data_IF_529064497471
#
_entry.id   IF_529064497471
#
_cell.length_a   1.000
_cell.length_b   1.000
_cell.length_c   1.000
_cell.angle_alpha   90.00
_cell.angle_beta   90.00
_cell.angle_gamma   90.00
#
_symmetry.space_group_name_H-M   'P 1'
#
loop_
_entity.id
_entity.type
_entity.pdbx_description
1 polymer ?
#
# COMPACT_ATOMS: atom_id res chain seq x y z
N UNK A 1 5.94 32.01 0.50
CA UNK A 1 6.95 30.76 1.38
C UNK A 1 8.01 31.47 2.08
N UNK A 2 8.85 30.91 2.97
CA UNK A 2 9.94 31.58 3.49
C UNK A 2 11.13 30.54 2.62
N UNK A 3 12.30 31.43 2.37
CA UNK A 3 13.39 30.84 1.36
C UNK A 3 13.93 29.79 2.22
N UNK A 4 13.76 29.19 3.20
CA UNK A 4 14.29 27.91 3.69
C UNK A 4 12.69 27.22 3.84
N UNK A 5 11.72 27.03 3.51
CA UNK A 5 10.92 25.92 3.12
C UNK A 5 11.12 25.19 2.04
N UNK A 6 10.78 23.41 3.27
CA UNK A 6 11.27 22.21 3.02
C UNK A 6 10.14 21.68 1.65
N UNK A 7 9.48 22.03 1.84
CA UNK A 7 8.06 21.97 1.19
C UNK A 7 7.51 23.05 0.40
N UNK A 8 8.31 23.92 -0.73
CA UNK A 8 7.87 25.16 -1.40
C UNK A 8 6.77 25.31 -1.67
N UNK A 9 6.13 24.18 -2.09
CA UNK A 9 4.96 23.69 -3.19
C UNK A 9 4.16 22.94 -3.12
N UNK A 10 2.92 22.53 -3.28
CA UNK A 10 2.16 21.40 -3.60
C UNK A 10 2.98 20.31 -4.37
N UNK A 11 3.28 19.29 -3.73
CA UNK A 11 4.21 17.95 -4.25
C UNK A 11 4.42 17.78 -6.24
N UNK A 12 2.78 17.77 -6.02
CA UNK A 12 2.35 17.53 -7.86
C UNK A 12 2.81 18.56 -8.49
N UNK A 13 3.09 19.53 -8.46
CA UNK A 13 3.30 21.08 -8.64
C UNK A 13 4.86 20.58 -9.01
N UNK A 14 5.67 20.98 -7.97
CA UNK A 14 7.06 20.36 -7.73
C UNK A 14 7.50 18.85 -9.02
N UNK A 15 6.72 18.30 -9.35
CA UNK A 15 7.00 16.89 -9.69
C UNK A 15 7.15 17.04 -11.48
N UNK A 16 5.87 18.42 -11.65
CA UNK A 16 5.45 18.70 -12.96
C UNK A 16 6.65 19.73 -13.74
N UNK A 17 7.33 20.33 -12.80
CA UNK A 17 7.99 21.65 -13.10
C UNK A 17 9.12 21.41 -13.07
N UNK A 18 9.84 19.82 -12.45
CA UNK A 18 11.05 19.59 -12.12
C UNK A 18 11.64 20.01 -10.96
N UNK A 19 11.14 20.15 -10.07
CA UNK A 19 11.55 20.95 -8.66
C UNK A 19 11.39 19.64 -7.82
N UNK A 20 11.95 18.74 -8.22
CA UNK A 20 12.15 17.57 -7.44
C UNK A 20 13.91 16.75 -7.91
N UNK A 21 14.35 16.30 -7.20
CA UNK A 21 15.70 15.20 -7.75
C UNK A 21 15.37 14.30 -8.70
N UNK A 22 15.95 14.22 -9.94
CA UNK A 22 15.80 13.32 -11.16
C UNK A 22 16.84 12.51 -10.94
N UNK A 23 15.93 11.75 -10.14
CA UNK A 23 16.62 10.13 -9.07
C UNK A 23 15.73 9.02 -9.71
N UNK A 24 16.29 7.73 -10.39
CA UNK A 24 15.86 6.50 -10.06
C UNK A 24 14.62 6.34 -8.73
N UNK A 25 13.45 5.99 -9.27
CA UNK A 25 12.10 5.85 -7.75
C UNK A 25 11.84 4.15 -7.95
N UNK A 26 12.35 3.04 -6.55
CA UNK A 26 11.35 2.13 -6.03
C UNK A 26 10.58 2.44 -5.10
N UNK A 27 9.21 1.87 -5.87
CA UNK A 27 8.06 2.22 -4.92
C UNK A 27 7.31 1.30 -4.85
N UNK A 28 6.62 1.01 -3.64
CA UNK A 28 4.93 -0.04 -3.82
C UNK A 28 4.45 0.25 -2.49
N UNK A 29 3.67 -0.97 -2.49
CA UNK A 29 2.26 -0.88 -1.96
C UNK A 29 2.09 -2.68 -1.40
N UNK A 30 1.27 -2.62 -0.17
CA UNK A 30 0.90 -4.05 0.27
C UNK A 30 -0.26 -4.62 -0.33
N UNK A 31 -0.93 -5.56 -0.86
CA UNK A 31 -2.07 -5.73 -1.34
C UNK A 31 -3.75 -5.41 -0.15
N UNK A 32 -3.00 -5.28 0.99
CA UNK A 32 -3.85 -5.15 2.51
C UNK A 32 -3.86 -3.93 3.35
N UNK A 33 -3.04 -2.72 2.64
CA UNK A 33 -2.72 -1.76 3.29
C UNK A 33 -3.16 -1.48 4.15
N UNK A 34 -4.66 -1.25 4.26
CA UNK A 34 -5.81 -0.87 4.52
C UNK A 34 -6.48 -1.38 5.84
N UNK A 35 -6.12 -2.63 5.96
CA UNK A 35 -6.06 -3.72 7.08
C UNK A 35 -5.84 -3.22 8.45
N UNK A 36 -4.68 -2.67 8.32
CA UNK A 36 -4.37 -1.69 9.93
C UNK A 36 -5.35 -1.03 10.30
N UNK A 37 -6.25 -0.38 9.13
CA UNK A 37 -7.33 0.72 9.94
C UNK A 37 -8.31 0.28 10.54
N UNK A 38 -8.53 -0.54 9.04
CA UNK A 38 -10.27 -1.49 9.20
C UNK A 38 -10.32 -2.29 10.90
N UNK A 39 -8.89 -2.58 11.09
CA UNK A 39 -9.14 -3.83 12.23
C UNK A 39 -9.24 -2.91 13.72
N UNK A 40 -8.84 -1.48 13.55
CA UNK A 40 -9.21 -0.83 15.31
C UNK A 40 -10.77 -0.61 14.94
N UNK A 41 -11.28 -0.01 13.76
CA UNK A 41 -12.58 0.82 13.67
C UNK A 41 -13.35 -0.90 13.92
N UNK A 42 -13.11 -1.68 13.45
CA UNK A 42 -13.91 -3.04 13.66
C UNK A 42 -13.67 -3.98 15.21
N UNK A 43 -12.76 -3.31 16.06
CA UNK A 43 -12.86 -3.54 17.64
C UNK A 43 -13.70 -2.49 18.35
N UNK A 44 -14.17 -1.82 17.70
CA UNK A 44 -14.73 -0.44 18.49
C UNK A 44 -16.52 -0.55 17.65
N UNK A 45 -16.88 -0.99 18.47
CA UNK A 45 -18.88 -1.65 18.02
C UNK A 45 -19.41 -0.10 17.93
N UNK A 46 -18.92 1.27 18.37
CA UNK A 46 -19.51 2.32 18.46
C UNK A 46 -19.14 2.94 16.96
N UNK A 47 -18.24 2.90 16.53
CA UNK A 47 -17.29 3.51 15.28
C UNK A 47 -18.40 2.34 14.09
N UNK A 48 -18.65 0.88 14.11
CA UNK A 48 -18.89 0.38 13.43
C UNK A 48 -20.67 0.93 13.36
N UNK A 49 -21.45 1.23 14.18
CA UNK A 49 -22.27 1.66 14.30
C UNK A 49 -22.82 3.16 13.55
N UNK A 50 -21.46 4.34 14.22
CA UNK A 50 -21.51 5.22 13.66
C UNK A 50 -21.72 5.76 11.71
N UNK A 51 -20.40 4.34 11.53
CA UNK A 51 -20.94 4.31 9.83
C UNK A 51 -21.98 3.64 9.45
N UNK A 52 -22.55 2.88 9.71
CA UNK A 52 -23.93 2.29 9.78
C UNK A 52 -24.87 2.91 10.25
N UNK A 53 -25.29 3.64 10.57
CA UNK A 53 -26.21 4.88 11.19
C UNK A 53 -26.11 6.67 10.65
N UNK A 54 -24.95 6.87 10.38
CA UNK A 54 -24.55 8.25 10.00
C UNK A 54 -23.24 8.57 9.17
N UNK A 55 -23.23 7.79 7.79
CA UNK A 55 -22.47 7.49 6.80
C UNK A 55 -21.96 9.13 6.43
N UNK A 56 -23.31 10.06 6.06
CA UNK A 56 -23.34 11.56 5.58
C UNK A 56 -22.17 12.33 6.52
N UNK A 57 -22.14 11.77 7.93
CA UNK A 57 -21.17 12.85 8.94
C UNK A 57 -20.14 11.71 8.85
N UNK A 58 -20.07 10.48 9.51
CA UNK A 58 -18.78 10.01 9.33
C UNK A 58 -17.95 9.11 7.92
N UNK A 59 -18.53 9.40 7.20
CA UNK A 59 -17.86 8.38 5.83
C UNK A 59 -17.03 9.58 5.25
N UNK A 60 -17.10 10.85 4.86
CA UNK A 60 -16.52 12.26 4.55
C UNK A 60 -15.11 11.86 5.62
N UNK A 61 -15.31 11.78 6.73
CA UNK A 61 -14.10 11.78 7.92
C UNK A 61 -12.99 10.58 7.67
N UNK A 62 -13.62 9.55 7.66
CA UNK A 62 -13.15 8.10 7.48
C UNK A 62 -12.41 8.40 6.08
N UNK A 63 -12.98 8.99 4.92
CA UNK A 63 -12.66 9.06 3.95
C UNK A 63 -11.57 10.41 3.80
N UNK A 64 -10.90 10.91 4.86
CA UNK A 64 -10.43 12.57 4.70
C UNK A 64 -11.14 13.64 3.43
N UNK A 65 -12.24 13.53 3.00
CA UNK A 65 -13.06 14.22 2.50
C UNK A 65 -13.46 15.45 3.12
N UNK A 66 -12.96 16.76 2.36
CA UNK A 66 -13.12 18.08 2.87
C UNK A 66 -13.60 19.00 1.85
N UNK A 67 -13.72 20.15 1.96
CA UNK A 67 -14.10 21.00 1.05
C UNK A 67 -13.07 21.90 0.58
N UNK A 68 -11.66 21.18 0.98
CA UNK A 68 -10.56 21.75 0.00
C UNK A 68 -9.82 20.39 -0.50
N UNK A 69 -10.76 19.27 -0.96
CA UNK A 69 -10.43 18.51 -1.49
C UNK A 69 -11.65 18.20 -2.81
N UNK A 70 -12.80 18.59 -2.53
CA UNK A 70 -14.19 18.35 -3.06
C UNK A 70 -14.76 19.49 -3.25
N UNK A 71 -15.93 19.77 -3.46
CA UNK A 71 -16.90 20.68 -3.80
C UNK A 71 -18.55 20.24 -2.47
N UNK A 72 -18.33 18.96 -2.71
CA UNK A 72 -19.23 18.22 -1.82
C UNK A 72 -18.73 16.69 -1.28
N UNK A 73 -18.25 16.95 -0.48
CA UNK A 73 -17.55 15.75 0.31
C UNK A 73 -18.78 14.54 0.81
N UNK A 74 -19.69 14.88 0.79
CA UNK A 74 -20.96 13.74 1.64
C UNK A 74 -21.04 13.14 0.34
N UNK A 75 -21.39 13.80 -0.90
CA UNK A 75 -21.83 12.98 -2.41
C UNK A 75 -20.58 12.22 -2.72
N UNK A 76 -19.43 12.75 -2.52
CA UNK A 76 -18.09 11.79 -3.14
C UNK A 76 -18.05 10.64 -2.22
N UNK A 77 -18.56 10.96 -0.87
CA UNK A 77 -18.27 9.72 0.18
C UNK A 77 -19.31 8.76 -0.12
N UNK A 78 -20.28 8.60 -0.59
CA UNK A 78 -21.49 7.92 -0.83
C UNK A 78 -20.97 7.36 -2.03
N UNK A 79 -20.53 8.01 -3.21
CA UNK A 79 -19.95 7.43 -4.53
C UNK A 79 -18.93 5.94 -4.19
N UNK A 80 -18.20 6.51 -2.99
CA UNK A 80 -17.09 5.42 -2.79
C UNK A 80 -17.61 3.96 -2.16
N UNK A 81 -18.89 4.13 -1.12
CA UNK A 81 -19.11 3.53 -0.69
C UNK A 81 -19.72 2.81 -1.25
N UNK A 82 -20.97 3.20 -2.65
CA UNK A 82 -21.95 2.61 -3.24
C UNK A 82 -20.61 1.75 -4.27
N UNK A 83 -19.77 2.33 -4.60
CA UNK A 83 -18.73 1.68 -5.59
C UNK A 83 -17.73 -0.06 -4.57
N UNK A 84 -17.30 0.35 -3.29
CA UNK A 84 -16.65 -0.62 -2.67
C UNK A 84 -17.85 -1.43 -2.04
N UNK A 85 -18.94 -0.64 -1.05
CA UNK A 85 -19.59 -1.32 -0.13
C UNK A 85 -20.94 -1.80 -0.68
N UNK A 86 -22.02 -1.00 -1.63
CA UNK A 86 -23.18 -1.46 -2.37
C UNK A 86 -23.84 -1.43 -1.06
N UNK A 87 -24.97 -1.86 -0.95
CA UNK A 87 -25.70 -1.90 0.22
C UNK A 87 -25.46 -2.70 1.44
N UNK A 88 -24.11 -3.49 1.47
CA UNK A 88 -23.60 -4.01 2.51
C UNK A 88 -23.08 -3.00 3.77
N UNK A 89 -23.75 -3.63 4.67
CA UNK A 89 -23.20 -2.65 5.97
C UNK A 89 -21.87 -2.74 6.79
N UNK A 90 -21.05 -1.92 7.48
CA UNK A 90 -19.68 -1.98 7.50
C UNK A 90 -19.87 -3.37 8.61
N UNK A 91 -19.16 -4.52 9.06
CA UNK A 91 -18.77 -5.38 9.91
C UNK A 91 -18.34 -6.35 9.25
N UNK A 92 -17.79 -7.70 9.98
CA UNK A 92 -17.22 -8.43 10.28
C UNK A 92 -17.61 -9.75 8.45
N UNK A 93 -18.33 -9.79 7.73
CA UNK A 93 -19.02 -10.24 7.12
C UNK A 93 -18.45 -9.45 5.33
N UNK A 94 -18.14 -8.20 5.42
CA UNK A 94 -18.09 -6.89 4.67
C UNK A 94 -16.30 -6.62 5.05
N UNK A 95 -15.78 -7.13 5.16
CA UNK A 95 -14.39 -6.55 5.86
C UNK A 95 -13.26 -6.68 4.86
N UNK A 96 -13.20 -7.27 3.89
CA UNK A 96 -12.91 -7.50 2.70
C UNK A 96 -12.72 -6.44 1.76
N UNK A 97 -14.06 -5.98 1.25
CA UNK A 97 -14.56 -4.88 1.05
C UNK A 97 -14.20 -3.75 1.26
N UNK A 98 -13.74 -3.21 2.75
CA UNK A 98 -13.70 -2.14 3.48
C UNK A 98 -12.00 -2.28 3.82
N UNK A 99 -11.35 -2.91 3.96
CA UNK A 99 -10.07 -3.09 3.51
C UNK A 99 -9.51 -2.84 2.01
N UNK A 100 -9.98 -2.95 1.51
CA UNK A 100 -10.43 -2.47 -0.39
C UNK A 100 -10.18 -1.20 -0.36
N UNK A 101 -11.69 -0.51 0.04
CA UNK A 101 -11.68 0.88 0.10
C UNK A 101 -10.72 1.67 0.65
N UNK A 102 -10.15 1.27 2.09
CA UNK A 102 -8.90 1.74 2.60
C UNK A 102 -7.94 1.86 2.03
N UNK A 103 -7.45 0.44 1.44
CA UNK A 103 -5.83 0.47 0.85
C UNK A 103 -6.29 0.91 -0.58
N UNK A 104 -7.40 1.24 -1.73
CA UNK A 104 -7.19 2.21 -2.58
C UNK A 104 -7.18 3.64 -2.45
N UNK A 105 -7.79 4.11 -1.60
CA UNK A 105 -8.11 5.27 -0.79
C UNK A 105 -6.92 5.83 -0.40
N UNK A 106 -6.05 5.20 0.63
CA UNK A 106 -4.89 5.99 1.22
C UNK A 106 -3.24 5.20 0.75
N UNK A 107 -3.87 4.44 -0.05
CA UNK A 107 -2.24 3.68 0.01
C UNK A 107 -1.90 3.82 -2.21
N UNK A 108 -3.50 2.94 -2.68
CA UNK A 108 -2.74 2.20 -3.73
C UNK A 108 -2.97 3.54 -4.86
N UNK A 109 -4.11 4.48 -4.77
CA UNK A 109 -4.56 5.12 -5.94
C UNK A 109 -3.53 6.09 -5.86
N UNK A 110 -2.99 6.94 -5.17
CA UNK A 110 -2.01 8.34 -4.91
C UNK A 110 -0.39 7.85 -4.80
N UNK A 111 -0.75 5.94 -4.94
CA UNK A 111 0.71 5.64 -5.21
C UNK A 111 1.04 5.77 -6.76
N UNK A 112 -0.03 4.75 -7.40
CA UNK A 112 -0.33 4.52 -8.81
C UNK A 112 0.26 6.08 -9.68
N UNK A 113 -0.69 7.15 -9.20
CA UNK A 113 -1.06 8.15 -9.87
C UNK A 113 0.37 9.20 -9.53
N UNK A 114 1.50 9.52 -8.70
CA UNK A 114 2.55 9.30 -8.15
C UNK A 114 3.51 8.47 -9.54
N UNK A 115 3.36 7.12 -9.44
CA UNK A 115 4.61 6.46 -9.99
C UNK A 115 4.29 6.91 -11.27
N UNK A 116 2.71 7.42 -11.80
CA UNK A 116 2.59 7.14 -13.23
C UNK A 116 3.05 8.62 -13.83
N UNK A 117 2.86 9.74 -12.65
CA UNK A 117 3.53 10.75 -13.36
C UNK A 117 5.18 10.77 -13.27
N UNK A 118 5.70 10.45 -11.92
CA UNK A 118 7.44 10.53 -12.36
C UNK A 118 7.76 9.77 -13.27
N UNK A 119 7.27 8.51 -13.72
CA UNK A 119 7.58 7.68 -14.66
C UNK A 119 7.60 8.79 -16.00
N UNK A 120 6.87 9.17 -16.06
CA UNK A 120 6.47 10.59 -17.24
C UNK A 120 7.74 11.61 -17.59
N UNK A 121 7.93 11.85 -15.91
CA UNK A 121 9.15 12.93 -16.20
C UNK A 121 10.04 12.44 -16.13
N UNK A 122 10.47 11.70 -15.53
CA UNK A 122 12.18 10.45 -15.17
C UNK A 122 12.57 10.57 -16.65
N UNK A 123 12.07 9.93 -16.89
CA UNK A 123 12.09 9.52 -18.58
C UNK A 123 12.55 10.45 -19.55
N UNK A 124 12.66 11.77 -19.29
CA UNK A 124 13.78 12.66 -19.86
C UNK A 124 15.57 12.74 -19.76
N UNK A 125 15.49 11.75 -18.37
CA UNK A 125 16.40 12.38 -16.98
C UNK A 125 16.97 10.58 -18.06
N UNK A 126 16.19 9.91 -18.47
CA UNK A 126 17.17 8.67 -18.81
C UNK A 126 16.86 7.91 -16.84
N UNK A 127 15.81 8.14 -16.47
CA UNK A 127 15.72 7.55 -14.95
C UNK A 127 14.08 6.64 -15.14
N UNK A 128 14.40 5.45 -14.31
CA UNK A 128 12.80 4.87 -14.28
C UNK A 128 12.66 4.76 -12.54
N UNK A 129 11.46 4.57 -13.10
CA UNK A 129 10.37 4.22 -11.76
C UNK A 129 10.04 2.31 -11.72
N UNK A 130 10.35 2.05 -10.77
CA UNK A 130 9.82 0.57 -10.08
C UNK A 130 9.13 0.00 -9.40
N UNK A 131 7.62 -0.29 -10.05
CA UNK A 131 6.37 -0.42 -8.93
C UNK A 131 6.75 -1.89 -8.56
N UNK A 132 6.17 -2.22 -7.61
CA UNK A 132 6.03 -3.44 -6.35
C UNK A 132 4.37 -3.42 -5.90
N UNK A 133 4.14 -4.72 -5.72
CA UNK A 133 3.16 -5.12 -4.54
C UNK A 133 3.31 -6.01 -4.20
N UNK A 134 3.61 -6.02 -2.85
CA UNK A 134 3.46 -7.38 -1.83
C UNK A 134 2.70 -7.80 -1.80
N UNK A 135 1.91 -9.49 -2.01
CA UNK A 135 1.34 -9.79 -2.26
C UNK A 135 1.31 -11.11 -1.36
N UNK A 136 2.43 -11.27 -0.81
CA UNK A 136 2.62 -12.66 -0.11
C UNK A 136 2.14 -12.47 1.30
N UNK A 137 1.77 -13.26 2.07
CA UNK A 137 1.11 -13.30 3.23
C UNK A 137 2.74 -14.20 4.22
N UNK A 138 3.01 -13.86 4.81
CA UNK A 138 4.23 -14.48 5.89
C UNK A 138 2.73 -15.05 7.25
N UNK A 139 4.10 -16.29 7.92
CA UNK A 139 2.93 -16.34 8.77
C UNK A 139 2.74 -15.33 10.20
N UNK A 140 3.69 -13.95 9.90
CA UNK A 140 3.44 -13.09 10.77
C UNK A 140 3.48 -11.73 10.29
N UNK A 141 2.77 -10.83 11.00
CA UNK A 141 2.36 -9.30 10.46
C UNK A 141 2.74 -8.51 11.15
N UNK A 142 3.03 -7.32 10.53
CA UNK A 142 3.53 -6.21 11.54
C UNK A 142 2.27 -5.94 12.77
N UNK A 143 0.89 -6.18 11.85
CA UNK A 143 -0.15 -5.99 12.57
C UNK A 143 -0.33 -7.07 14.28
N UNK A 144 0.38 -8.04 13.98
CA UNK A 144 0.18 -8.56 15.12
C UNK A 144 0.69 -8.36 16.32
N UNK A 145 2.37 -7.58 15.67
CA UNK A 145 3.46 -6.90 16.56
C UNK A 145 2.54 -5.49 17.42
N UNK A 146 2.06 -4.83 16.43
CA UNK A 146 1.15 -3.63 17.19
C UNK A 146 -0.04 -4.10 17.51
N UNK A 147 -0.56 -4.79 18.06
CA UNK A 147 -1.48 -5.62 18.72
C UNK A 147 -1.43 -6.12 19.84
N UNK A 148 -0.46 -6.01 19.57
CA UNK A 148 0.72 -7.00 21.20
C UNK A 148 0.83 -5.45 22.38
N UNK A 149 -0.12 -5.10 22.68
CA UNK A 149 -0.55 -4.07 24.13
C UNK A 149 -1.24 -4.64 25.09
N UNK A 150 -0.44 -6.02 25.92
CA UNK A 150 -0.41 -5.48 27.44
C UNK A 150 0.09 -6.90 27.94
N UNK A 151 1.21 -6.79 28.56
CA UNK A 151 1.52 -8.16 29.47
C UNK A 151 0.53 -8.44 30.69
N UNK A 152 -0.58 -7.63 31.00
CA UNK A 152 -1.23 -8.36 31.87
C UNK A 152 -2.57 -9.30 30.42
N UNK A 153 -2.52 -9.37 29.75
CA UNK A 153 -2.99 -10.05 28.74
C UNK A 153 -1.87 -11.28 28.14
N UNK A 154 -1.15 -11.27 28.35
CA UNK A 154 0.33 -12.43 28.11
C UNK A 154 -0.25 -13.13 29.55
N UNK A 155 -0.07 -12.86 30.79
CA UNK A 155 -0.50 -13.48 31.94
C UNK A 155 -1.96 -14.38 31.42
N UNK A 156 -2.76 -13.81 31.21
CA UNK A 156 -3.94 -14.42 31.07
C UNK A 156 -3.94 -15.29 29.63
N UNK A 157 -2.89 -15.80 28.58
CA UNK A 157 -3.19 -16.17 27.64
C UNK A 157 -2.39 -17.91 28.56
N UNK A 158 -1.11 -17.76 29.81
CA UNK A 158 -0.49 -18.48 30.00
C UNK A 158 -1.15 -19.01 31.31
N UNK A 159 -2.24 -18.63 31.87
CA UNK A 159 -3.62 -19.10 32.90
C UNK A 159 -4.35 -19.76 31.79
N UNK A 160 -4.52 -20.07 30.99
CA UNK A 160 -5.86 -20.65 29.86
C UNK A 160 -6.90 -19.81 29.82
N UNK A 161 -6.82 -18.50 30.12
CA UNK A 161 -7.94 -17.53 30.25
C UNK A 161 -7.64 -16.84 28.83
N UNK A 162 -8.08 -16.98 27.57
CA UNK A 162 -7.85 -16.52 26.27
C UNK A 162 -8.32 -15.08 26.53
N UNK A 163 -7.30 -13.92 26.62
CA UNK A 163 -7.55 -12.75 26.04
C UNK A 163 -7.62 -12.01 24.65
N UNK A 164 -7.31 -12.81 24.08
CA UNK A 164 -7.03 -13.04 22.54
C UNK A 164 -8.30 -12.65 22.17
N UNK A 165 -9.28 -11.45 21.71
CA UNK A 165 -10.78 -11.75 20.93
C UNK A 165 -10.18 -12.37 19.20
N UNK A 166 -11.15 -13.75 20.03
CA UNK A 166 -11.48 -14.79 18.69
C UNK A 166 -11.50 -14.44 17.59
N UNK A 167 -12.08 -13.36 16.70
CA UNK A 167 -12.41 -13.09 15.99
C UNK A 167 -11.64 -12.21 14.84
N UNK A 168 -10.43 -11.71 15.28
CA UNK A 168 -8.74 -11.60 14.70
C UNK A 168 -7.74 -12.83 15.24
N UNK A 169 -7.91 -14.40 15.70
CA UNK A 169 -7.09 -14.78 15.96
C UNK A 169 -6.59 -15.71 14.75
N UNK A 170 -5.58 -15.74 14.34
CA UNK A 170 -4.89 -16.44 13.02
C UNK A 170 -6.07 -17.76 12.54
N UNK A 171 -6.58 -17.70 11.45
CA UNK A 171 -7.37 -18.66 10.86
C UNK A 171 -6.78 -18.77 9.64
N UNK A 172 -5.85 -20.28 9.92
CA UNK A 172 -4.88 -20.89 9.52
C UNK A 172 -4.28 -20.32 7.98
N UNK A 173 -3.22 -20.65 8.73
CA UNK A 173 -1.81 -20.15 8.27
C UNK A 173 -1.17 -18.61 7.50
N UNK A 174 -2.33 -17.75 8.17
CA UNK A 174 -2.32 -16.21 7.95
C UNK A 174 -1.65 -15.77 9.26
N UNK A 175 -1.37 -14.24 9.21
CA UNK A 175 -0.43 -14.12 10.31
C UNK A 175 -1.91 -13.01 11.37
N UNK A 176 -2.93 -12.68 10.38
CA UNK A 176 -3.89 -12.39 11.51
C UNK A 176 -5.22 -12.83 10.51
N UNK A 177 -5.47 -12.79 9.45
CA UNK A 177 -7.05 -13.11 8.48
C UNK A 177 -7.00 -12.12 7.96
N UNK A 178 -6.32 -10.69 7.44
CA UNK A 178 -6.70 -9.36 6.90
C UNK A 178 -5.92 -9.44 5.44
N UNK A 179 -4.58 -10.29 5.47
CA UNK A 179 -3.97 -10.66 4.43
C UNK A 179 -2.68 -9.63 4.99
N UNK A 180 -1.99 -8.95 3.68
CA UNK A 180 -0.60 -8.10 3.74
C UNK A 180 -1.16 -6.81 3.87
N UNK A 181 -0.92 -6.69 5.21
CA UNK A 181 -1.06 -5.28 5.98
C UNK A 181 0.00 -4.13 5.90
N UNK A 182 -0.34 -2.83 6.63
CA UNK A 182 0.71 -1.88 6.51
C UNK A 182 1.49 -2.20 7.50
N UNK A 183 3.05 -2.37 6.59
CA UNK A 183 4.54 -2.31 7.12
C UNK A 183 4.79 -3.93 7.17
N UNK A 184 4.08 -4.98 6.58
CA UNK A 184 4.21 -6.27 6.14
C UNK A 184 5.88 -6.41 5.16
N UNK A 185 5.83 -5.48 4.65
CA UNK A 185 6.98 -5.40 3.60
C UNK A 185 8.67 -5.08 4.68
N UNK A 186 8.13 -4.46 6.03
CA UNK A 186 9.43 -4.64 6.06
C UNK A 186 9.68 -6.23 7.16
N UNK A 187 9.41 -6.68 7.27
CA UNK A 187 9.63 -8.28 7.86
C UNK A 187 10.63 -8.60 7.21
N UNK A 188 10.23 -8.23 5.82
CA UNK A 188 11.06 -9.32 4.46
C UNK A 188 12.49 -8.41 4.65
N UNK A 189 12.44 -6.87 4.45
CA UNK A 189 13.54 -6.02 4.47
C UNK A 189 14.63 -5.97 5.69
N UNK A 190 13.94 -5.95 6.36
CA UNK A 190 14.92 -6.16 7.93
C UNK A 190 14.53 -7.34 9.19
N UNK A 191 15.10 -8.30 8.34
CA UNK A 191 15.12 -9.54 9.52
C UNK A 191 16.41 -8.87 10.65
N UNK A 192 15.65 -8.72 11.50
CA UNK A 192 16.38 -8.57 12.97
C UNK A 192 16.47 -9.54 13.94
N UNK A 193 17.65 -9.92 14.81
CA UNK A 193 17.05 -10.51 15.79
C UNK A 193 16.71 -10.21 16.98
N UNK A 194 16.78 -8.71 17.04
CA UNK A 194 16.02 -8.07 17.88
C UNK A 194 14.08 -8.20 17.70
N UNK A 195 13.92 -8.34 16.72
CA UNK A 195 12.85 -8.80 16.38
C UNK A 195 11.85 -10.45 16.51
N UNK A 196 13.46 -11.23 16.54
CA UNK A 196 13.14 -12.80 16.65
C UNK A 196 12.35 -13.30 17.38
N UNK A 197 11.54 -12.65 18.53
CA UNK A 197 10.49 -12.97 19.49
C UNK A 197 9.44 -12.96 18.43
N UNK A 198 8.77 -11.47 17.45
CA UNK A 198 7.85 -11.47 16.57
C UNK A 198 8.35 -12.31 15.58
N UNK A 199 9.51 -12.54 14.61
CA UNK A 199 10.13 -13.69 13.76
C UNK A 199 10.54 -14.64 14.24
N UNK A 200 9.66 -16.13 14.43
CA UNK A 200 10.05 -17.17 14.07
C UNK A 200 10.07 -17.12 12.69
N UNK A 201 11.04 -16.80 11.83
CA UNK A 201 11.31 -17.14 10.24
C UNK A 201 12.13 -18.09 11.02
N UNK A 202 11.26 -19.70 10.33
CA UNK A 202 12.51 -20.45 9.92
C UNK A 202 12.88 -20.08 8.70
N UNK A 203 13.66 -19.51 8.80
CA UNK A 203 14.64 -19.58 7.55
C UNK A 203 14.74 -20.82 6.44
N UNK A 204 15.20 -21.59 6.93
CA UNK A 204 15.02 -23.04 6.59
C UNK A 204 13.71 -23.38 5.21
N UNK A 205 13.59 -23.50 4.49
CA UNK A 205 12.77 -24.41 3.29
C UNK A 205 11.69 -23.78 3.00
N UNK A 206 11.47 -22.52 3.49
CA UNK A 206 10.02 -21.76 3.37
C UNK A 206 10.39 -20.80 2.79
N UNK A 207 9.49 -20.75 1.38
CA UNK A 207 8.33 -19.64 0.91
C UNK A 207 9.01 -17.87 0.69
N UNK A 208 8.57 -17.66 2.85
CA UNK A 208 9.74 -16.50 3.47
C UNK A 208 10.95 -16.53 3.00
N UNK A 209 11.49 -17.19 3.02
CA UNK A 209 13.04 -17.01 3.22
C UNK A 209 13.43 -16.54 1.60
N UNK A 210 12.58 -17.14 1.00
CA UNK A 210 13.03 -16.87 -0.64
C UNK A 210 12.41 -15.39 -1.41
N UNK A 211 11.21 -14.90 -0.88
CA UNK A 211 10.72 -13.94 -0.86
C UNK A 211 11.83 -13.06 0.01
N UNK A 212 11.82 -12.73 1.31
CA UNK A 212 12.84 -11.88 2.22
C UNK A 212 14.31 -11.74 1.40
N UNK A 213 14.90 -13.02 0.91
CA UNK A 213 15.97 -12.74 0.11
C UNK A 213 16.15 -12.13 -0.75
N UNK A 214 15.24 -12.68 -2.03
CA UNK A 214 14.80 -11.97 -3.22
C UNK A 214 14.59 -10.08 -3.12
N UNK A 215 13.92 -9.56 -1.90
CA UNK A 215 13.73 -8.59 -1.88
C UNK A 215 14.82 -8.04 -1.24
N UNK A 216 15.72 -8.32 -0.66
CA UNK A 216 16.65 -7.81 -0.25
C UNK A 216 17.91 -7.89 -1.43
N UNK A 217 17.92 -8.39 -2.31
CA UNK A 217 19.02 -8.50 -3.03
C UNK A 217 18.51 -7.77 -4.25
N UNK A 218 17.10 -7.32 -4.92
CA UNK A 218 16.67 -6.12 -5.25
C UNK A 218 16.77 -4.87 -5.08
N UNK A 219 16.38 -4.76 -3.86
CA UNK A 219 16.38 -3.52 -3.08
C UNK A 219 18.57 -3.24 -2.80
N UNK A 220 19.22 -4.21 -2.31
CA UNK A 220 20.74 -3.31 -2.93
C UNK A 220 21.20 -3.21 -4.34
N UNK A 221 20.55 -4.13 -5.30
CA UNK A 221 21.08 -3.95 -6.42
C UNK A 221 20.97 -2.87 -6.92
N UNK A 222 18.66 -2.31 -6.84
CA UNK A 222 18.84 -0.57 -6.97
C UNK A 222 19.50 0.41 -5.79
N UNK A 223 19.86 -0.37 -4.60
CA UNK A 223 20.34 0.94 -3.95
C UNK A 223 21.77 1.34 -4.85
N UNK A 224 22.37 0.72 -5.21
CA UNK A 224 23.74 0.52 -6.15
C UNK A 224 23.70 0.92 -7.33
N UNK A 225 23.15 1.00 -8.18
CA UNK A 225 23.00 1.12 -9.59
C UNK A 225 21.33 1.71 -10.06
N UNK A 226 20.95 1.97 -9.45
CA UNK A 226 18.97 2.41 -9.81
C UNK A 226 18.72 1.58 -10.48
N UNK A 227 19.09 -0.25 -10.45
CA UNK A 227 17.98 -1.14 -11.59
C UNK A 227 18.46 -2.10 -10.31
N UNK A 228 17.08 -2.30 -10.25
CA UNK A 228 17.12 -4.03 -9.23
C UNK A 228 17.32 -5.09 -10.09
N UNK A 229 17.48 -4.71 -11.20
CA UNK A 229 17.64 -6.03 -11.86
C UNK A 229 18.75 -5.99 -13.20
N UNK A 230 19.84 -5.40 -12.59
CA UNK A 230 21.14 -4.90 -13.36
C UNK A 230 21.96 -6.25 -14.38
N UNK A 231 21.86 -5.94 -15.80
CA UNK A 231 22.28 -6.72 -16.32
C UNK A 231 23.99 -7.49 -15.95
N UNK A 232 24.38 -8.26 -15.54
CA UNK A 232 26.19 -8.45 -15.13
C UNK A 232 26.66 -8.20 -16.45
N UNK A 233 28.33 -7.91 -16.55
CA UNK A 233 29.41 -8.07 -17.49
C UNK A 233 29.29 -9.29 -18.08
N UNK A 234 28.99 -9.40 -18.94
CA UNK A 234 28.94 -10.91 -19.55
C UNK A 234 28.06 -11.48 -19.75
N UNK A 235 27.09 -11.20 -19.01
CA UNK A 235 25.14 -11.83 -19.01
C UNK A 235 24.96 -11.76 -20.32
N UNK A 236 23.56 -12.25 -20.86
CA UNK A 236 23.06 -12.33 -21.96
C UNK A 236 21.38 -10.99 -21.08
N UNK A 237 20.73 -10.29 -22.59
CA UNK A 237 19.19 -9.94 -22.10
C UNK A 237 18.50 -11.10 -21.81
N UNK A 238 18.45 -12.57 -22.47
CA UNK A 238 17.49 -13.31 -22.76
C UNK A 238 17.38 -14.06 -21.18
N UNK A 239 18.26 -13.94 -19.81
CA UNK A 239 17.96 -15.04 -19.18
C UNK A 239 18.43 -13.80 -17.90
N UNK A 240 17.68 -13.49 -16.79
CA UNK A 240 17.64 -12.69 -15.68
C UNK A 240 19.23 -13.68 -14.30
N UNK A 241 20.13 -12.93 -14.37
CA UNK A 241 21.28 -13.63 -13.47
C UNK A 241 20.58 -13.68 -12.26
N UNK A 242 19.17 -12.64 -12.02
CA UNK A 242 18.45 -12.49 -10.74
C UNK A 242 17.41 -13.82 -10.83
N UNK A 243 17.07 -14.51 -12.14
CA UNK A 243 15.77 -15.21 -11.88
C UNK A 243 14.71 -14.37 -11.94
N UNK A 244 14.71 -13.27 -12.22
CA UNK A 244 13.62 -12.56 -12.91
C UNK A 244 14.03 -10.94 -13.22
N UNK A 245 13.16 -10.52 -14.64
CA UNK A 245 13.85 -9.43 -14.76
C UNK A 245 12.33 -8.14 -14.26
N UNK A 246 12.83 -7.05 -13.34
CA UNK A 246 11.93 -6.68 -13.06
C UNK A 246 11.84 -4.83 -13.69
N UNK A 247 10.42 -5.16 -14.51
CA UNK A 247 10.56 -4.44 -15.75
C UNK A 247 10.18 -2.45 -15.18
N UNK A 248 10.76 -1.84 -15.79
CA UNK A 248 10.52 -0.31 -15.62
C UNK A 248 8.94 0.07 -15.49
N UNK A 249 7.87 0.81 -14.50
CA UNK A 249 7.23 1.42 -14.54
C UNK A 249 6.89 2.42 -15.21
N UNK A 250 6.13 2.14 -16.81
CA UNK A 250 5.98 3.01 -17.89
C UNK A 250 4.62 3.27 -18.07
N UNK A 251 4.07 4.61 -17.99
CA UNK A 251 3.60 5.37 -18.58
C UNK A 251 2.68 4.59 -20.10
N UNK A 252 1.72 3.45 -19.68
CA UNK A 252 1.33 2.94 -21.62
C UNK A 252 1.63 1.38 -21.22
N UNK A 253 2.01 1.21 -20.12
CA UNK A 253 2.21 -0.78 -19.42
C UNK A 253 1.62 -0.99 -18.28
N UNK A 254 2.09 -0.22 -17.65
CA UNK A 254 2.13 0.27 -16.23
C UNK A 254 2.60 -1.18 -15.43
N UNK A 255 3.61 -1.63 -15.77
CA UNK A 255 4.60 -3.19 -14.84
C UNK A 255 4.52 -2.95 -13.53
N UNK A 256 4.42 -3.83 -13.32
CA UNK A 256 5.10 -3.87 -11.70
C UNK A 256 5.44 -5.62 -11.37
N UNK A 257 6.31 -5.41 -10.39
CA UNK A 257 6.83 -6.68 -10.05
C UNK A 257 5.56 -7.26 -8.21
N UNK A 258 4.98 -8.26 -8.84
CA UNK A 258 4.53 -8.97 -7.82
C UNK A 258 5.10 -9.59 -6.72
N UNK A 259 5.73 -9.38 -5.79
CA UNK A 259 6.35 -10.12 -4.61
C UNK A 259 5.69 -11.13 -4.02
N UNK A 260 6.28 -12.16 -3.97
CA UNK A 260 5.73 -13.53 -3.51
C UNK A 260 6.78 -14.95 -4.01
N UNK A 261 6.67 -15.44 -3.88
CA UNK A 261 7.20 -16.43 -4.03
C UNK A 261 8.03 -16.65 -5.50
N UNK A 262 7.24 -16.35 -6.38
CA UNK A 262 7.21 -16.42 -7.94
C UNK A 262 8.06 -14.83 -8.66
N UNK A 263 8.32 -14.11 -7.40
CA UNK A 263 8.88 -12.28 -7.96
C UNK A 263 8.88 -12.20 -9.50
N UNK A 264 7.25 -12.16 -10.04
CA UNK A 264 7.04 -12.09 -11.27
C UNK A 264 6.61 -10.40 -12.15
N UNK A 265 6.98 -10.21 -12.84
CA UNK A 265 6.48 -8.86 -13.71
C UNK A 265 5.02 -9.24 -13.66
N UNK A 266 4.41 -8.00 -13.35
CA UNK A 266 2.72 -8.87 -14.56
C UNK A 266 3.69 -7.45 -15.14
N UNK A 267 2.16 -8.20 -16.42
CA UNK A 267 1.95 -6.83 -17.60
C UNK A 267 0.67 -6.41 -17.86
N UNK A 268 -0.14 -6.58 -17.08
CA UNK A 268 -1.26 -6.16 -16.97
C UNK A 268 -1.90 -4.94 -15.98
N UNK A 269 -2.16 -3.68 -16.12
CA UNK A 269 -2.47 -3.17 -15.30
C UNK A 269 -3.31 -2.79 -13.81
N UNK A 270 -2.68 -3.12 -12.46
CA UNK A 270 -2.96 -3.34 -11.19
C UNK A 270 -4.29 -2.41 -11.66
N UNK A 271 -5.21 -3.16 -10.87
CA UNK A 271 -7.10 -2.72 -10.30
C UNK A 271 -7.73 -1.55 -11.23
N UNK A 272 -7.01 -1.73 -12.73
CA UNK A 272 -7.85 -0.70 -13.67
C UNK A 272 -9.12 -0.44 -13.49
N UNK A 273 -9.96 -1.09 -13.09
CA UNK A 273 -11.72 -0.64 -12.88
C UNK A 273 -11.51 0.42 -11.65
N UNK A 274 -10.84 0.18 -10.97
CA UNK A 274 -10.98 0.51 -9.70
C UNK A 274 -9.68 2.17 -9.33
N UNK A 275 -8.90 1.88 -10.32
CA UNK A 275 -8.29 2.87 -10.61
C UNK A 275 -8.73 4.12 -11.64
N UNK A 276 -9.53 3.51 -13.04
CA UNK A 276 -10.70 4.84 -13.30
C UNK A 276 -12.05 4.96 -12.49
N UNK A 277 -12.11 4.43 -11.63
CA UNK A 277 -13.23 4.96 -10.75
C UNK A 277 -12.83 6.36 -9.82
N UNK A 278 -11.31 5.84 -8.86
CA UNK A 278 -11.05 6.72 -8.43
C UNK A 278 -10.17 8.24 -9.21
N UNK A 279 -9.93 8.12 -10.20
CA UNK A 279 -9.30 9.26 -11.56
C UNK A 279 -10.61 9.77 -11.93
N UNK A 280 -12.00 9.52 -11.99
CA UNK A 280 -12.98 10.00 -12.59
C UNK A 280 -14.05 11.06 -11.39
N UNK A 281 -13.19 11.01 -10.27
CA UNK A 281 -13.69 11.40 -8.67
C UNK A 281 -13.55 12.78 -9.31
N UNK A 282 -14.46 13.88 -9.03
CA UNK A 282 -14.17 15.33 -9.21
C UNK A 282 -13.70 15.96 -7.88
N UNK A 283 -12.73 14.84 -7.53
CA UNK A 283 -11.74 15.47 -6.63
C UNK A 283 -10.98 16.63 -7.19
N UNK A 284 -10.30 17.37 -6.70
CA UNK A 284 -9.65 18.72 -7.27
C UNK A 284 -7.68 18.04 -7.05
N UNK A 285 -7.64 17.09 -6.50
CA UNK A 285 -6.52 15.82 -6.94
C UNK A 285 -6.60 15.51 -8.28
N UNK A 286 -7.32 15.60 -8.64
CA UNK A 286 -7.86 14.87 -10.31
C UNK A 286 -8.11 15.78 -10.90
N UNK A 287 -7.79 16.75 -10.91
CA UNK A 287 -8.22 18.07 -11.94
C UNK A 287 -7.28 18.79 -12.30
N UNK A 288 -6.79 18.82 -13.88
CA UNK A 288 -5.86 19.32 -14.05
C UNK A 288 -6.20 20.98 -13.97
N UNK A 289 -4.68 21.94 -13.41
CA UNK A 289 -5.37 23.24 -13.23
C UNK A 289 -5.22 24.14 -13.45
N UNK A 290 -5.25 23.96 -15.57
CA UNK A 290 -5.40 24.39 -16.19
C UNK A 290 -6.95 25.43 -16.35
N UNK A 291 -7.79 24.64 -15.74
CA UNK A 291 -8.98 24.90 -14.84
C UNK A 291 -9.21 25.93 -14.64
N UNK A 292 -9.01 27.32 -14.58
CA UNK A 292 -8.96 28.23 -13.71
C UNK A 292 -10.02 28.41 -12.48
N UNK A 293 -9.18 28.08 -11.41
CA UNK A 293 -10.05 28.70 -9.86
C UNK A 293 -10.84 29.83 -9.80
N UNK A 294 -11.67 30.04 -10.78
CA UNK A 294 -12.45 31.73 -10.81
C UNK A 294 -13.66 31.47 -9.79
N UNK A 295 -13.51 30.32 -8.40
CA UNK A 295 -14.82 30.36 -7.80
C UNK A 295 -13.93 29.73 -6.25
N UNK A 296 -13.56 30.55 -6.07
CA UNK A 296 -13.21 30.62 -4.03
C UNK A 296 -13.90 31.76 -3.61
#
# INVERSE_FOLDING_TARGET
MGKNAVIPDEPHHMIKHYEMLQVPWLVGTNKNDGAFRVQDILKDPALINQLNTNWDKYGPLLLHLTKYSCKDPVQIANRIKDFYMGKSKFGEYSINKFIEMITDRFFLYPTEMASQEHSFYLRKYKQFVYRYILTYCGKKSFLDIMNKVNPKEEVKSTLGMKSLNPRFSNKQNDAHGLGVSFMDELLFLFPSPKLEFAYDLNFFGEEAAKVASMMQILWTNFIKGGDPTPIIPGGTEDVSPWGTWWEPYVKGTLYYMQIDPEMATQDTPLKEKEMNFWKDLPLFENRDKNIIRDEL
#
